data_IF_818009004422
#
_entry.id   IF_818009004422
#
_cell.length_a   1.000
_cell.length_b   1.000
_cell.length_c   1.000
_cell.angle_alpha   90.00
_cell.angle_beta   90.00
_cell.angle_gamma   90.00
#
_symmetry.space_group_name_H-M   'P 1'
#
loop_
_entity.id
_entity.type
_entity.pdbx_description
1 polymer ?
#
# COMPACT_ATOMS: atom_id res chain seq x y z
N UNK A 1 23.59 1.78 1.24
CA UNK A 1 23.56 3.49 0.29
C UNK A 1 22.29 3.24 0.63
N UNK A 2 21.88 4.45 1.25
CA UNK A 2 20.43 4.77 0.78
C UNK A 2 20.39 5.61 -0.51
N UNK A 3 19.51 4.69 -1.36
CA UNK A 3 19.33 5.49 -2.77
C UNK A 3 18.41 6.89 -2.55
N UNK A 4 19.07 7.98 -2.69
CA UNK A 4 18.16 8.96 -2.60
C UNK A 4 16.88 8.93 -3.32
N UNK A 5 15.59 9.08 -3.12
CA UNK A 5 14.09 9.03 -4.22
C UNK A 5 14.19 10.26 -4.75
N UNK A 6 13.74 9.69 -6.22
CA UNK A 6 13.34 10.88 -6.97
C UNK A 6 12.00 11.97 -6.54
N UNK A 7 12.49 13.44 -6.97
CA UNK A 7 12.09 13.86 -5.99
C UNK A 7 10.36 13.94 -6.61
N UNK A 8 10.03 13.79 -7.16
CA UNK A 8 8.65 13.12 -8.14
C UNK A 8 8.10 11.94 -7.17
N UNK A 9 9.25 11.14 -6.53
CA UNK A 9 8.67 10.30 -5.91
C UNK A 9 8.27 10.47 -4.15
N UNK A 10 9.09 11.27 -3.43
CA UNK A 10 8.65 12.24 -2.58
C UNK A 10 7.65 13.33 -2.38
N UNK A 11 7.43 13.83 -3.59
CA UNK A 11 6.16 14.52 -3.81
C UNK A 11 4.89 13.27 -3.89
N UNK A 12 5.12 12.41 -4.42
CA UNK A 12 3.93 11.26 -4.39
C UNK A 12 3.67 10.56 -3.25
N UNK A 13 4.55 10.40 -1.98
CA UNK A 13 4.65 10.57 -0.50
C UNK A 13 4.23 11.28 -0.12
N UNK A 14 4.53 12.61 -0.03
CA UNK A 14 3.78 13.72 0.59
C UNK A 14 2.27 13.64 0.68
N UNK A 15 1.60 13.52 -0.78
CA UNK A 15 0.90 14.21 -1.57
C UNK A 15 -0.21 12.69 -0.98
N UNK A 16 0.22 11.63 -0.82
CA UNK A 16 -0.46 10.06 -0.21
C UNK A 16 -0.99 10.33 1.16
N UNK A 17 0.15 11.17 1.71
CA UNK A 17 0.44 11.07 3.57
C UNK A 17 -0.64 11.90 3.46
N UNK A 18 -1.16 13.16 3.11
CA UNK A 18 -2.07 14.50 3.06
C UNK A 18 -3.59 13.40 2.60
N UNK A 19 -3.48 12.53 1.43
CA UNK A 19 -4.79 12.15 0.65
C UNK A 19 -5.52 11.31 2.06
N UNK A 20 -4.49 10.58 2.47
CA UNK A 20 -5.23 9.69 3.51
C UNK A 20 -5.17 10.00 4.98
N UNK A 21 -5.08 11.70 5.43
CA UNK A 21 -4.64 12.26 6.94
C UNK A 21 -3.73 11.78 7.98
N UNK A 22 -2.45 11.24 7.29
CA UNK A 22 -1.49 10.68 7.91
C UNK A 22 -0.76 12.25 8.42
N UNK A 23 -0.35 11.71 9.48
CA UNK A 23 0.71 12.38 10.36
C UNK A 23 1.72 12.90 9.93
N UNK A 24 2.58 14.21 10.18
CA UNK A 24 3.78 14.66 9.60
C UNK A 24 5.10 13.67 9.18
N UNK A 25 4.93 12.59 10.20
CA UNK A 25 6.09 11.96 10.41
C UNK A 25 5.81 10.26 9.33
N UNK A 26 4.43 10.74 8.74
CA UNK A 26 4.24 9.63 7.23
C UNK A 26 5.12 9.97 6.47
N UNK A 27 5.17 10.86 5.89
CA UNK A 27 5.80 11.75 4.80
C UNK A 27 7.39 10.39 4.54
N UNK A 28 8.28 11.05 5.63
CA UNK A 28 9.30 9.94 5.47
C UNK A 28 9.59 8.42 5.77
N UNK A 29 8.21 8.07 6.76
CA UNK A 29 8.29 6.76 6.68
C UNK A 29 8.08 6.05 5.20
N UNK A 30 7.22 6.62 4.89
CA UNK A 30 6.80 5.97 3.65
C UNK A 30 7.54 6.35 2.36
N UNK A 31 8.72 7.09 2.68
CA UNK A 31 9.64 7.67 1.08
C UNK A 31 10.79 6.08 2.01
N UNK A 32 10.58 6.06 3.39
CA UNK A 32 11.95 4.85 3.52
C UNK A 32 10.96 3.19 3.01
N UNK A 33 9.71 3.24 3.03
CA UNK A 33 8.66 2.58 2.69
C UNK A 33 9.20 1.95 1.34
N UNK A 34 8.91 2.93 0.29
CA UNK A 34 9.21 3.06 -1.33
C UNK A 34 10.18 2.72 -1.66
N UNK A 35 11.26 3.47 -0.69
CA UNK A 35 12.92 3.07 -1.02
C UNK A 35 13.25 1.71 -0.96
N UNK A 36 12.90 0.86 0.20
CA UNK A 36 13.32 -0.58 0.16
C UNK A 36 12.47 -1.09 -0.42
N UNK A 37 11.03 -0.75 -0.93
CA UNK A 37 10.30 -2.20 -1.83
C UNK A 37 10.95 -2.04 -3.47
N UNK A 38 11.39 -0.43 -3.86
CA UNK A 38 12.33 -0.71 -5.65
C UNK A 38 13.38 -1.38 -4.66
N UNK A 39 14.12 -1.60 -3.81
CA UNK A 39 14.96 -2.16 -3.65
C UNK A 39 14.54 -4.03 -3.82
N UNK A 40 13.99 -4.47 -2.91
CA UNK A 40 13.33 -5.42 -2.75
C UNK A 40 12.86 -6.51 -3.94
N UNK A 41 12.00 -5.55 -4.87
CA UNK A 41 11.48 -5.85 -5.85
C UNK A 41 12.54 -5.95 -6.91
N UNK A 42 13.77 -6.04 -7.26
CA UNK A 42 14.62 -6.13 -7.94
C UNK A 42 14.29 -7.81 -8.18
N UNK A 43 14.75 -8.58 -6.49
CA UNK A 43 14.80 -9.82 -6.27
C UNK A 43 13.35 -10.49 -6.06
N UNK A 44 12.43 -9.86 -6.24
CA UNK A 44 11.03 -10.16 -5.60
C UNK A 44 9.97 -9.63 -6.76
N UNK A 45 9.69 -9.97 -8.03
CA UNK A 45 8.90 -9.52 -8.77
C UNK A 45 6.98 -9.54 -8.08
N UNK A 46 6.98 -10.31 -7.11
CA UNK A 46 5.82 -10.27 -6.51
C UNK A 46 6.18 -10.18 -5.18
N UNK A 47 5.09 -9.37 -4.54
CA UNK A 47 5.50 -9.13 -2.75
C UNK A 47 5.07 -10.81 -1.97
N UNK A 48 5.51 -11.40 -1.10
CA UNK A 48 5.36 -11.80 -0.17
C UNK A 48 4.50 -11.87 1.02
N UNK A 49 4.05 -12.24 1.74
CA UNK A 49 3.45 -12.19 3.18
C UNK A 49 4.06 -11.76 3.93
N UNK A 50 5.38 -12.34 3.85
CA UNK A 50 6.94 -11.79 4.47
C UNK A 50 7.11 -10.31 4.10
N UNK A 51 6.70 -10.09 3.05
CA UNK A 51 7.57 -8.28 2.07
C UNK A 51 6.44 -7.59 2.78
N UNK A 52 4.85 -8.08 2.69
CA UNK A 52 3.72 -7.55 2.74
C UNK A 52 3.90 -6.63 4.42
N UNK A 53 4.08 -7.53 5.78
CA UNK A 53 4.37 -7.30 7.01
C UNK A 53 5.15 -6.47 6.83
N UNK A 54 6.56 -6.57 6.39
CA UNK A 54 8.02 -5.56 6.03
C UNK A 54 7.60 -4.31 6.16
N UNK A 55 6.99 -4.11 4.96
CA UNK A 55 6.10 -3.23 4.12
C UNK A 55 5.52 -2.24 5.04
N UNK A 56 4.47 -2.59 5.81
CA UNK A 56 3.25 -2.61 6.71
C UNK A 56 4.07 -1.80 8.15
N UNK A 57 5.25 -2.25 8.53
CA UNK A 57 6.03 -1.87 9.57
C UNK A 57 6.92 -1.04 8.90
N UNK A 58 7.61 -0.36 7.99
CA UNK A 58 8.29 0.79 7.56
C UNK A 58 7.18 1.65 7.10
N UNK A 59 5.76 1.61 7.09
CA UNK A 59 5.19 2.62 6.70
C UNK A 59 4.26 3.03 7.83
N UNK A 60 4.03 2.40 9.05
CA UNK A 60 3.68 2.54 10.84
C UNK A 60 4.53 1.99 11.51
N UNK A 61 5.82 2.73 11.64
CA UNK A 61 6.31 1.34 12.76
C UNK A 61 6.36 1.38 14.03
N UNK A 62 5.12 2.39 14.56
CA UNK A 62 4.78 2.43 15.69
C UNK A 62 3.28 1.60 15.84
N UNK A 63 2.44 1.48 15.35
CA UNK A 63 1.01 0.64 15.11
C UNK A 63 1.28 -0.87 14.65
N UNK A 64 2.07 -0.63 13.75
CA UNK A 64 2.08 -2.08 13.43
C UNK A 64 3.92 -2.57 13.80
N UNK A 65 3.70 -2.35 14.61
CA UNK A 65 5.19 -3.23 15.38
C UNK A 65 5.35 -4.59 15.16
N UNK A 66 3.48 -5.36 15.59
CA UNK A 66 3.23 -6.39 15.81
C UNK A 66 3.39 -7.35 14.20
N UNK A 67 3.02 -6.60 13.00
CA UNK A 67 2.90 -6.95 12.10
C UNK A 67 1.44 -7.20 12.09
N UNK A 68 0.72 -8.03 11.30
CA UNK A 68 -0.73 -7.88 11.07
C UNK A 68 -1.53 -7.42 12.03
N UNK A 69 -2.74 -6.59 12.28
CA UNK A 69 -3.50 -6.48 13.31
C UNK A 69 -4.03 -7.52 13.68
N UNK A 70 -4.12 -7.50 15.41
CA UNK A 70 -5.00 -8.12 15.84
C UNK A 70 -6.06 -8.16 17.06
N UNK A 71 -6.91 -6.88 16.01
CA UNK A 71 -8.09 -6.67 16.79
C UNK A 71 -9.15 -5.98 15.13
N UNK A 72 -10.19 -5.72 15.50
CA UNK A 72 -11.08 -5.22 14.84
C UNK A 72 -10.95 -3.66 14.17
N UNK A 73 -11.32 -3.79 12.92
CA UNK A 73 -10.69 -1.84 12.07
C UNK A 73 -12.01 -1.85 11.15
N UNK A 74 -12.46 -0.59 11.62
CA UNK A 74 -13.50 0.09 10.79
C UNK A 74 -13.13 1.06 9.96
N UNK A 75 -12.99 0.90 8.74
CA UNK A 75 -13.00 2.26 7.74
C UNK A 75 -14.84 3.05 7.46
N UNK A 76 -15.06 4.26 8.05
CA UNK A 76 -15.95 4.60 7.85
C UNK A 76 -17.06 3.73 8.94
N UNK A 77 -18.22 3.20 8.33
CA UNK A 77 -19.35 1.89 8.48
C UNK A 77 -18.69 0.77 8.05
N UNK A 78 -18.03 0.66 7.40
CA UNK A 78 -17.51 -0.45 6.90
C UNK A 78 -16.61 -1.21 7.33
N UNK A 79 -17.15 -2.44 7.97
CA UNK A 79 -16.18 -3.34 9.28
C UNK A 79 -15.13 -3.95 8.32
N UNK A 80 -13.93 -4.22 8.31
CA UNK A 80 -13.14 -5.09 7.34
C UNK A 80 -12.70 -6.31 7.82
N UNK A 81 -11.80 -7.11 6.97
CA UNK A 81 -12.39 -8.48 7.50
C UNK A 81 -11.79 -8.90 8.44
N UNK A 82 -12.25 -9.71 9.13
CA UNK A 82 -12.44 -10.66 10.37
C UNK A 82 -10.31 -10.83 10.84
N UNK A 83 -10.37 -10.06 12.15
CA UNK A 83 -8.44 -10.06 11.61
C UNK A 83 -7.72 -11.50 12.08
N UNK A 84 -8.46 -12.42 12.99
CA UNK A 84 -8.16 -13.86 12.59
C UNK A 84 -7.62 -14.19 11.35
N UNK A 85 -8.76 -14.19 10.25
CA UNK A 85 -8.77 -14.58 9.42
C UNK A 85 -7.64 -13.52 8.35
N UNK A 86 -7.07 -12.80 8.52
CA UNK A 86 -6.35 -11.99 7.95
C UNK A 86 -5.36 -12.67 7.31
N UNK A 87 -4.22 -13.37 8.16
CA UNK A 87 -3.17 -14.33 7.50
C UNK A 87 -3.80 -15.19 6.63
N UNK A 88 -4.54 -15.57 6.43
CA UNK A 88 -5.09 -16.71 5.74
C UNK A 88 -5.65 -15.92 4.46
N UNK A 89 -5.89 -14.92 4.66
CA UNK A 89 -6.61 -14.31 3.36
C UNK A 89 -5.70 -13.26 2.53
N UNK A 90 -4.39 -12.72 3.56
CA UNK A 90 -3.38 -12.51 2.35
C UNK A 90 -2.29 -13.36 2.04
N UNK A 91 -2.50 -14.63 2.74
CA UNK A 91 -1.81 -15.69 2.17
C UNK A 91 -2.61 -16.22 0.83
N UNK A 92 -3.68 -15.99 0.47
CA UNK A 92 -4.61 -16.58 -0.39
C UNK A 92 -4.32 -15.33 -1.58
N UNK A 93 -4.72 -14.41 -1.15
CA UNK A 93 -4.13 -13.11 -2.45
C UNK A 93 -3.04 -13.02 -2.70
N UNK A 94 -1.70 -13.58 -2.03
CA UNK A 94 -0.30 -13.91 -2.34
C UNK A 94 -0.08 -15.15 -3.49
N UNK A 95 -0.82 -15.96 -2.92
CA UNK A 95 -0.93 -17.13 -3.87
C UNK A 95 -1.58 -16.94 -5.64
N UNK A 96 -2.59 -16.22 -5.19
CA UNK A 96 -3.49 -15.76 -6.51
C UNK A 96 -2.44 -14.60 -7.35
N UNK A 97 -1.74 -13.84 -7.39
CA UNK A 97 -1.00 -12.80 -7.68
C UNK A 97 -0.89 -13.38 -9.30
N UNK A 98 -0.42 -14.40 -9.37
CA UNK A 98 0.80 -14.87 -10.59
C UNK A 98 -0.62 -14.96 -11.61
N UNK A 99 -1.97 -14.89 -11.23
CA UNK A 99 -3.23 -15.16 -11.95
C UNK A 99 -3.60 -13.53 -12.37
N UNK A 100 -3.09 -13.07 -11.17
CA UNK A 100 -3.31 -11.32 -12.02
C UNK A 100 -2.73 -11.10 -13.06
N UNK A 101 -1.45 -11.06 -12.73
CA UNK A 101 -0.28 -10.86 -13.53
C UNK A 101 -0.51 -11.06 -15.15
N UNK A 102 -1.74 -11.80 -15.76
CA UNK A 102 -1.98 -12.47 -17.05
C UNK A 102 -3.03 -11.96 -17.51
N UNK A 103 -3.92 -10.99 -16.76
CA UNK A 103 -4.98 -10.23 -16.63
C UNK A 103 -4.35 -9.00 -16.87
N UNK A 104 -4.62 -8.15 -18.29
CA UNK A 104 -4.41 -6.61 -18.57
C UNK A 104 -4.93 -5.66 -17.17
N UNK A 105 -4.91 -4.91 -16.68
CA UNK A 105 -5.55 -4.19 -15.91
C UNK A 105 -6.15 -5.00 -14.36
N UNK A 106 -5.71 -5.90 -13.81
CA UNK A 106 -6.03 -6.27 -12.67
C UNK A 106 -6.26 -5.91 -11.76
N UNK A 107 -4.66 -5.32 -11.64
CA UNK A 107 -3.85 -4.83 -10.65
C UNK A 107 -4.66 -4.06 -9.37
N UNK A 108 -5.36 -3.45 -10.24
CA UNK A 108 -6.71 -2.15 -9.43
C UNK A 108 -7.11 -3.67 -8.76
N UNK A 109 -8.30 -4.38 -9.47
CA UNK A 109 -8.73 -5.68 -8.22
C UNK A 109 -7.64 -6.16 -7.37
N UNK A 110 -6.58 -6.81 -7.37
CA UNK A 110 -5.71 -6.59 -6.63
C UNK A 110 -5.95 -5.54 -5.45
N UNK A 111 -5.37 -4.84 -5.39
CA UNK A 111 -5.24 -3.71 -4.56
C UNK A 111 -6.93 -3.82 -3.77
N UNK A 112 -7.84 -3.83 -4.37
CA UNK A 112 -9.29 -3.73 -4.11
C UNK A 112 -9.34 -4.67 -2.99
N UNK A 113 -8.88 -6.03 -3.15
CA UNK A 113 -8.63 -7.42 -2.36
C UNK A 113 -8.16 -6.68 -1.22
N UNK A 114 -7.10 -6.25 -1.31
CA UNK A 114 -6.03 -6.39 -0.08
C UNK A 114 -6.19 -5.12 0.45
N UNK A 115 -7.28 -3.91 -0.11
CA UNK A 115 -7.89 -2.66 1.04
C UNK A 115 -9.25 -3.02 1.67
N UNK A 116 -9.69 -4.26 1.32
CA UNK A 116 -10.67 -5.03 1.93
C UNK A 116 -10.39 -6.38 3.00
N UNK A 117 -9.26 -6.48 2.89
CA UNK A 117 -8.46 -7.34 4.23
C UNK A 117 -8.32 -6.27 4.91
N UNK A 118 -7.65 -5.65 5.03
CA UNK A 118 -6.95 -4.42 5.69
C UNK A 118 -6.39 -4.88 6.56
N UNK A 119 -4.69 -5.12 6.01
CA UNK A 119 -4.47 -6.27 7.76
C UNK A 119 -3.61 -5.37 8.56
N UNK A 120 -3.33 -4.01 8.37
CA UNK A 120 -2.62 -3.08 9.53
C UNK A 120 -3.97 -2.54 10.32
N UNK A 121 -2.99 -2.41 11.52
CA UNK A 121 -4.00 -1.58 12.43
C UNK A 121 -3.75 0.18 12.02
N UNK A 122 -2.93 1.07 11.08
CA UNK A 122 -2.68 1.79 10.36
C UNK A 122 -2.21 1.97 9.38
N UNK A 123 -1.82 2.63 7.83
CA UNK A 123 -1.15 2.63 6.78
C UNK A 123 -1.37 1.95 6.21
N UNK A 124 -2.73 1.34 5.73
CA UNK A 124 -3.27 0.13 4.67
C UNK A 124 -3.13 1.02 3.37
N UNK A 125 -3.52 2.28 3.26
CA UNK A 125 -3.80 2.75 2.11
C UNK A 125 -2.48 3.11 1.61
N UNK A 126 -1.34 3.63 2.35
CA UNK A 126 0.16 3.72 2.00
C UNK A 126 0.91 2.58 1.83
N UNK A 127 0.39 1.58 2.29
CA UNK A 127 1.18 0.63 2.07
C UNK A 127 0.58 -0.28 0.83
N UNK A 128 -0.91 -0.13 0.27
CA UNK A 128 -1.80 -0.59 -0.69
C UNK A 128 -0.80 0.04 -1.75
N UNK A 129 -0.60 1.51 -1.39
CA UNK A 129 -0.28 1.97 -3.17
C UNK A 129 1.07 1.97 -3.33
N UNK A 130 2.01 1.49 -2.57
CA UNK A 130 3.07 0.87 -2.59
C UNK A 130 3.08 -0.57 -3.46
N UNK A 131 2.00 -1.35 -2.92
CA UNK A 131 2.34 -2.83 -3.54
C UNK A 131 1.85 -2.51 -5.04
N UNK A 132 0.74 -1.86 -4.91
CA UNK A 132 -0.10 -1.64 -6.76
C UNK A 132 0.96 -1.11 -7.69
N UNK A 133 1.97 -0.10 -6.87
CA UNK A 133 3.14 0.38 -7.45
C UNK A 133 4.24 -0.94 -8.07
N UNK A 134 4.57 -1.81 -7.27
CA UNK A 134 5.22 -2.80 -7.39
C UNK A 134 4.76 -3.97 -8.17
N UNK A 135 3.66 -4.27 -8.16
CA UNK A 135 2.77 -5.65 -9.03
C UNK A 135 2.79 -4.90 -10.50
N UNK A 136 2.66 -3.51 -10.25
CA UNK A 136 2.71 -2.46 -11.98
C UNK A 136 4.20 -2.50 -12.32
N UNK A 137 5.10 -2.76 -11.97
CA UNK A 137 6.44 -2.37 -11.93
C UNK A 137 6.81 -0.57 -12.16
N UNK A 138 6.13 -0.26 -11.48
CA UNK A 138 6.16 1.69 -11.88
C UNK A 138 6.61 1.79 -10.21
N UNK A 139 7.39 1.00 -9.34
CA UNK A 139 7.98 1.87 -8.15
C UNK A 139 9.12 2.84 -8.51
N UNK A 140 9.47 3.04 -9.34
CA UNK A 140 10.34 4.12 -9.60
C UNK A 140 9.74 5.66 -10.06
N UNK A 141 8.52 5.71 -10.78
CA UNK A 141 7.77 6.60 -10.89
C UNK A 141 6.44 6.11 -10.87
N UNK A 142 5.91 6.26 -9.65
CA UNK A 142 4.65 5.84 -8.80
C UNK A 142 3.90 6.17 -9.37
N UNK A 143 2.86 5.61 -9.77
CA UNK A 143 1.22 6.22 -9.46
C UNK A 143 -0.14 5.57 -9.22
N UNK A 144 -0.77 6.44 -8.88
CA UNK A 144 -2.06 6.64 -8.01
C UNK A 144 -2.94 5.04 -8.61
N UNK A 145 -3.22 4.63 -7.47
CA UNK A 145 -3.85 3.49 -6.89
C UNK A 145 -5.11 4.29 -7.44
N UNK A 146 -5.66 3.14 -8.03
CA UNK A 146 -7.73 3.18 -8.27
C UNK A 146 -7.98 3.71 -7.55
N UNK A 147 -9.32 4.80 -7.08
CA UNK A 147 -9.91 5.33 -6.15
C UNK A 147 -11.21 4.55 -5.76
N UNK A 148 -10.93 4.10 -5.28
CA UNK A 148 -12.38 3.29 -5.01
C UNK A 148 -13.11 3.43 -3.58
N UNK A 149 -12.35 4.48 -2.59
CA UNK A 149 -12.62 5.53 -1.82
C UNK A 149 -12.46 6.68 -1.04
N UNK A 150 -11.80 7.71 -2.22
CA UNK A 150 -11.14 8.88 -2.08
C UNK A 150 -12.06 9.70 -2.48
N UNK A 151 -12.11 11.25 -1.59
CA UNK A 151 -13.47 12.66 -2.33
C UNK A 151 -12.67 12.70 -3.45
N UNK A 152 -13.70 12.54 -4.64
CA UNK A 152 -12.88 12.87 -5.94
C UNK A 152 -12.57 14.59 -6.04
N UNK A 153 -12.98 15.40 -5.18
CA UNK A 153 -12.88 16.65 -4.56
C UNK A 153 -11.81 17.09 -4.44
N UNK A 154 -11.17 16.08 -3.30
CA UNK A 154 -9.70 16.33 -3.05
C UNK A 154 -8.64 15.86 -3.95
N UNK A 155 -8.91 15.25 -4.68
CA UNK A 155 -7.94 14.81 -5.57
C UNK A 155 -8.07 15.63 -7.02
N UNK A 156 -9.03 16.35 -7.45
CA UNK A 156 -9.01 17.26 -8.12
C UNK A 156 -8.35 18.21 -7.26
N UNK A 157 -8.36 18.67 -6.52
CA UNK A 157 -7.37 19.98 -6.10
C UNK A 157 -5.67 19.82 -6.21
N UNK A 158 -5.29 18.37 -6.20
CA UNK A 158 -3.85 18.18 -6.43
C UNK A 158 -3.60 18.29 -7.98
N UNK A 159 -4.25 18.69 -8.92
CA UNK A 159 -4.50 18.75 -10.29
C UNK A 159 -4.21 17.26 -11.16
N UNK A 160 -4.37 16.20 -10.47
CA UNK A 160 -4.81 14.64 -10.52
C UNK A 160 -5.71 14.37 -11.00
N UNK A 161 -5.69 14.00 -12.19
CA UNK A 161 -6.74 13.69 -13.46
C UNK A 161 -6.69 12.31 -13.38
N UNK A 162 -8.40 12.29 -13.55
CA UNK A 162 -8.32 10.27 -13.49
C UNK A 162 -7.24 9.45 -15.03
#
# INVERSE_FOLDING_TARGET
MIKTLPLKSIDFCAIECELQMSGEHSVAWMCNALAWAIETAVAQPFPTASSIIQLGQLVEPVKNVAGFRKCRVMVGWNEKALWTMVPDFIDQLVAATPDYAVIEGSWGEWFYQYENIHPFVDGNGRSGVILYNWLRGSLQEPVWAPDFWRDERRIAGYGLSK
#
